data_IF_410368212145
#
_entry.id   IF_410368212145
#
_cell.length_a   1.000
_cell.length_b   1.000
_cell.length_c   1.000
_cell.angle_alpha   90.00
_cell.angle_beta   90.00
_cell.angle_gamma   90.00
#
_symmetry.space_group_name_H-M   'P 1'
#
loop_
_entity.id
_entity.type
_entity.pdbx_description
1 polymer ?
#
# COMPACT_ATOMS: atom_id res chain seq x y z
N UNK A 1 -6.32 11.76 -30.17
CA UNK A 1 -7.31 11.18 -29.05
C UNK A 1 -7.51 9.81 -28.00
N UNK A 2 -8.26 10.49 -26.85
CA UNK A 2 -7.52 10.26 -25.46
C UNK A 2 -8.79 9.27 -24.81
N UNK A 3 -7.74 7.73 -24.87
CA UNK A 3 -8.59 7.31 -24.05
C UNK A 3 -9.52 7.45 -23.22
N UNK A 4 -10.87 7.05 -23.01
CA UNK A 4 -11.52 7.27 -22.14
C UNK A 4 -11.40 6.06 -21.18
N UNK A 5 -10.70 6.41 -20.44
CA UNK A 5 -10.58 5.42 -19.37
C UNK A 5 -11.97 5.22 -19.06
N UNK A 6 -12.67 4.25 -18.89
CA UNK A 6 -14.07 4.08 -18.52
C UNK A 6 -13.94 3.07 -17.05
N UNK A 7 -14.56 3.98 -16.23
CA UNK A 7 -14.90 2.86 -14.87
C UNK A 7 -15.20 1.74 -15.21
N UNK A 8 -14.81 0.35 -14.25
CA UNK A 8 -15.44 -1.07 -14.17
C UNK A 8 -16.45 -0.70 -13.87
N UNK A 9 -17.42 0.26 -13.49
CA UNK A 9 -18.38 0.18 -13.18
C UNK A 9 -19.21 0.36 -14.96
N UNK A 10 -18.77 1.33 -15.44
CA UNK A 10 -19.20 1.75 -17.19
C UNK A 10 -18.80 0.55 -17.72
N UNK A 11 -18.01 -0.38 -17.36
CA UNK A 11 -17.64 -1.87 -18.47
C UNK A 11 -18.52 -2.67 -17.95
N UNK A 12 -19.09 -3.08 -17.21
CA UNK A 12 -19.67 -3.96 -16.65
C UNK A 12 -21.41 -3.57 -17.22
N UNK A 13 -21.27 -2.29 -17.03
CA UNK A 13 -22.94 -1.69 -17.20
C UNK A 13 -23.23 -2.31 -19.39
N UNK A 14 -22.03 -1.65 -19.95
CA UNK A 14 -21.99 -1.85 -21.19
C UNK A 14 -21.81 -2.83 -21.82
N UNK A 15 -20.94 -3.60 -20.85
CA UNK A 15 -21.06 -5.11 -21.68
C UNK A 15 -22.33 -6.19 -21.42
N UNK A 16 -22.73 -5.88 -20.16
CA UNK A 16 -23.95 -6.21 -20.21
C UNK A 16 -25.37 -5.97 -20.60
N UNK A 17 -25.65 -4.33 -20.85
CA UNK A 17 -26.37 -3.78 -21.87
C UNK A 17 -26.04 -4.57 -23.62
N UNK A 18 -24.98 -4.40 -23.85
CA UNK A 18 -24.69 -5.36 -25.76
C UNK A 18 -25.10 -6.63 -25.04
N UNK A 19 -24.85 -7.64 -24.51
CA UNK A 19 -25.43 -8.84 -24.35
C UNK A 19 -26.72 -8.89 -24.28
N UNK A 20 -27.44 -8.00 -23.22
CA UNK A 20 -28.89 -7.84 -23.70
C UNK A 20 -29.83 -7.25 -24.93
N UNK A 21 -29.08 -6.84 -25.44
CA UNK A 21 -29.70 -6.10 -26.80
C UNK A 21 -29.16 -7.24 -27.79
N UNK A 22 -28.03 -7.65 -28.00
CA UNK A 22 -28.01 -8.98 -28.45
C UNK A 22 -29.18 -9.99 -28.30
N UNK A 23 -29.62 -10.39 -27.30
CA UNK A 23 -30.42 -11.45 -27.03
C UNK A 23 -31.91 -11.27 -27.48
N UNK A 24 -32.06 -9.77 -27.06
CA UNK A 24 -33.68 -9.33 -27.33
C UNK A 24 -33.31 -9.61 -28.89
N UNK A 25 -32.27 -9.05 -29.66
CA UNK A 25 -32.55 -8.76 -31.05
C UNK A 25 -32.42 -10.20 -31.71
N UNK A 26 -31.42 -11.17 -31.07
CA UNK A 26 -31.79 -12.55 -31.86
C UNK A 26 -33.12 -13.27 -31.50
N UNK A 27 -34.05 -12.78 -29.92
CA UNK A 27 -34.99 -13.44 -29.65
C UNK A 27 -36.41 -13.06 -30.81
N UNK A 28 -35.87 -12.00 -31.31
CA UNK A 28 -36.94 -11.60 -31.66
C UNK A 28 -37.27 -11.55 -33.71
N UNK A 29 -35.53 -11.52 -33.43
CA UNK A 29 -35.72 -12.12 -35.21
C UNK A 29 -35.99 -13.84 -35.30
N UNK A 30 -36.11 -14.44 -34.21
CA UNK A 30 -36.23 -15.98 -34.33
C UNK A 30 -37.99 -16.30 -34.38
N UNK A 31 -37.97 -15.80 -33.04
CA UNK A 31 -40.00 -15.62 -33.20
C UNK A 31 -40.53 -14.75 -34.32
N UNK A 32 -39.93 -13.67 -35.62
CA UNK A 32 -40.44 -13.36 -36.44
C UNK A 32 -40.31 -14.52 -37.43
N UNK A 33 -39.29 -15.21 -37.77
CA UNK A 33 -39.36 -16.22 -38.70
C UNK A 33 -40.03 -17.07 -38.39
N UNK A 34 -40.29 -17.84 -37.18
CA UNK A 34 -41.50 -18.71 -36.54
C UNK A 34 -42.66 -18.53 -36.98
N UNK A 35 -43.41 -17.20 -36.59
CA UNK A 35 -44.75 -16.55 -36.84
C UNK A 35 -44.81 -16.58 -37.98
N UNK A 36 -44.05 -16.14 -39.37
CA UNK A 36 -44.30 -15.78 -40.49
C UNK A 36 -44.78 -17.23 -41.16
N UNK A 37 -43.93 -18.10 -40.90
CA UNK A 37 -43.68 -19.59 -40.94
C UNK A 37 -45.18 -20.18 -41.00
N UNK A 38 -45.27 -20.23 -39.73
CA UNK A 38 -46.54 -20.36 -38.77
C UNK A 38 -47.87 -19.76 -39.34
N UNK A 39 -47.73 -18.91 -39.54
CA UNK A 39 -49.04 -17.44 -40.15
C UNK A 39 -49.36 -18.06 -41.83
N UNK A 40 -48.18 -18.46 -42.40
CA UNK A 40 -48.54 -18.32 -43.56
C UNK A 40 -48.99 -20.16 -44.08
N UNK A 41 -48.74 -20.73 -43.16
CA UNK A 41 -49.14 -22.43 -43.25
C UNK A 41 -50.36 -22.25 -42.60
N UNK A 42 -51.10 -21.47 -41.92
CA UNK A 42 -52.04 -21.64 -41.39
C UNK A 42 -53.15 -21.01 -42.37
N UNK A 43 -52.83 -19.96 -43.08
CA UNK A 43 -53.23 -19.08 -44.53
C UNK A 43 -53.60 -20.46 -45.49
N UNK A 44 -52.55 -21.19 -46.32
CA UNK A 44 -52.15 -22.04 -46.80
C UNK A 44 -53.57 -23.19 -46.66
N UNK A 45 -53.70 -23.81 -45.48
CA UNK A 45 -54.86 -24.58 -44.66
C UNK A 45 -55.58 -23.96 -45.11
N UNK A 46 -56.31 -23.11 -44.55
CA UNK A 46 -57.47 -22.57 -44.75
C UNK A 46 -58.03 -22.59 -46.23
N UNK A 47 -57.55 -21.81 -47.15
CA UNK A 47 -57.04 -21.88 -48.65
C UNK A 47 -57.85 -23.19 -49.05
N UNK A 48 -56.89 -24.17 -48.77
CA UNK A 48 -57.10 -26.02 -49.26
C UNK A 48 -58.68 -26.35 -48.69
N UNK A 49 -58.84 -25.96 -47.25
CA UNK A 49 -59.68 -26.02 -47.01
C UNK A 49 -61.48 -25.84 -47.87
N UNK A 50 -60.86 -24.39 -47.83
CA UNK A 50 -61.96 -23.63 -48.68
C UNK A 50 -61.99 -24.26 -50.02
N UNK A 51 -61.14 -24.50 -50.74
CA UNK A 51 -61.15 -24.59 -52.24
C UNK A 51 -61.33 -26.37 -52.20
N UNK A 52 -61.42 -26.89 -51.36
CA UNK A 52 -61.97 -28.24 -50.87
C UNK A 52 -63.34 -27.96 -50.69
N UNK A 53 -64.01 -27.20 -50.29
CA UNK A 53 -65.62 -26.97 -50.07
C UNK A 53 -66.12 -26.64 -50.94
N UNK A 54 -65.73 -25.48 -52.07
CA UNK A 54 -65.86 -25.57 -53.42
C UNK A 54 -65.97 -26.49 -54.24
N UNK A 55 -64.96 -27.76 -54.14
CA UNK A 55 -64.74 -28.74 -55.35
C UNK A 55 -66.11 -29.82 -55.15
N UNK A 56 -66.49 -30.25 -53.47
CA UNK A 56 -67.13 -30.73 -52.91
C UNK A 56 -69.06 -30.40 -54.12
N UNK A 57 -69.01 -29.52 -53.92
CA UNK A 57 -70.51 -28.36 -54.15
C UNK A 57 -70.56 -28.64 -55.90
N UNK A 58 -69.16 -28.44 -56.52
CA UNK A 58 -68.93 -28.81 -57.69
C UNK A 58 -69.32 -30.19 -58.21
N UNK A 59 -68.84 -30.90 -57.60
CA UNK A 59 -68.95 -32.10 -57.89
C UNK A 59 -69.98 -32.97 -57.61
N UNK A 60 -70.76 -32.47 -56.66
CA UNK A 60 -72.35 -32.39 -56.52
C UNK A 60 -73.38 -32.35 -57.72
N UNK A 61 -72.64 -31.05 -58.43
CA UNK A 61 -73.78 -30.29 -59.71
C UNK A 61 -73.23 -31.48 -60.52
N UNK A 62 -71.91 -31.57 -60.59
CA UNK A 62 -71.45 -32.29 -62.07
C UNK A 62 -71.62 -33.89 -62.11
N UNK A 63 -71.83 -34.36 -60.82
CA UNK A 63 -73.39 -35.75 -60.82
C UNK A 63 -74.13 -35.65 -61.59
N UNK A 64 -74.92 -34.63 -62.15
CA UNK A 64 -75.55 -34.57 -63.60
C UNK A 64 -75.57 -34.86 -64.68
N UNK A 65 -74.44 -34.88 -64.57
CA UNK A 65 -73.14 -35.14 -66.34
C UNK A 65 -73.68 -33.55 -66.90
N UNK A 66 -73.55 -32.58 -66.56
CA UNK A 66 -73.35 -31.68 -66.76
C UNK A 66 -72.44 -30.75 -66.83
N UNK A 67 -72.08 -30.21 -68.30
CA UNK A 67 -70.29 -30.23 -68.64
C UNK A 67 -70.06 -28.74 -67.47
N UNK A 68 -68.52 -28.50 -67.15
CA UNK A 68 -68.17 -27.69 -65.99
C UNK A 68 -68.41 -25.86 -66.86
N UNK A 69 -68.39 -26.17 -68.49
CA UNK A 69 -68.86 -25.16 -69.00
C UNK A 69 -70.11 -24.46 -68.61
N UNK A 70 -70.49 -25.28 -68.99
CA UNK A 70 -72.49 -25.33 -69.15
C UNK A 70 -72.99 -24.92 -67.15
N UNK A 71 -72.54 -24.98 -66.34
CA UNK A 71 -72.86 -24.65 -65.39
C UNK A 71 -73.28 -23.01 -64.78
N UNK A 72 -74.36 -22.86 -64.38
CA UNK A 72 -74.78 -21.19 -64.27
C UNK A 72 -74.83 -20.78 -63.10
N UNK A 73 -74.40 -19.50 -62.35
CA UNK A 73 -74.23 -19.50 -61.31
C UNK A 73 -73.73 -19.95 -60.05
N UNK A 74 -72.58 -20.51 -60.28
CA UNK A 74 -71.55 -21.08 -59.52
C UNK A 74 -70.92 -19.46 -59.02
N UNK A 75 -70.69 -18.54 -59.53
CA UNK A 75 -70.10 -17.56 -59.15
C UNK A 75 -69.97 -17.12 -57.71
N UNK A 76 -71.75 -17.36 -57.84
CA UNK A 76 -72.09 -16.88 -56.78
C UNK A 76 -71.36 -17.32 -55.71
N UNK A 77 -71.64 -18.96 -55.79
CA UNK A 77 -70.24 -19.75 -54.18
C UNK A 77 -68.83 -18.80 -54.10
N UNK A 78 -68.48 -18.74 -55.25
CA UNK A 78 -67.13 -18.34 -55.33
C UNK A 78 -66.98 -16.63 -54.65
N UNK A 79 -68.05 -15.92 -54.76
CA UNK A 79 -68.67 -14.62 -54.14
C UNK A 79 -68.72 -14.56 -52.17
N UNK A 80 -69.71 -15.79 -52.54
CA UNK A 80 -70.57 -15.60 -50.84
C UNK A 80 -68.52 -16.24 -50.02
N UNK A 81 -67.65 -16.70 -50.65
CA UNK A 81 -66.73 -17.17 -49.81
C UNK A 81 -65.50 -16.37 -49.66
N UNK A 82 -65.20 -15.80 -50.75
CA UNK A 82 -64.69 -14.21 -50.74
C UNK A 82 -65.15 -13.48 -49.40
N UNK A 83 -66.50 -13.44 -49.57
CA UNK A 83 -67.62 -12.58 -48.29
C UNK A 83 -67.28 -12.95 -47.17
N UNK A 84 -67.17 -14.39 -46.82
CA UNK A 84 -66.74 -15.19 -45.48
C UNK A 84 -66.21 -15.19 -44.65
N UNK A 85 -64.50 -14.85 -45.56
CA UNK A 85 -63.49 -15.31 -45.24
C UNK A 85 -62.39 -14.18 -45.57
N UNK A 86 -62.34 -13.38 -44.63
CA UNK A 86 -61.73 -12.17 -44.62
C UNK A 86 -60.43 -11.96 -45.34
N UNK A 87 -59.54 -13.48 -45.14
CA UNK A 87 -58.33 -13.22 -45.40
C UNK A 87 -58.29 -13.93 -47.05
N UNK A 88 -59.12 -13.76 -47.75
CA UNK A 88 -59.54 -14.82 -49.25
C UNK A 88 -59.26 -13.39 -50.13
N UNK A 89 -58.68 -13.44 -50.94
CA UNK A 89 -58.68 -12.23 -52.00
C UNK A 89 -59.22 -12.41 -53.22
N UNK A 90 -59.43 -14.02 -54.15
CA UNK A 90 -60.22 -14.75 -55.40
C UNK A 90 -60.68 -15.81 -54.51
N UNK A 91 -61.46 -16.09 -55.26
CA UNK A 91 -62.04 -17.58 -56.00
C UNK A 91 -62.17 -17.87 -56.99
N UNK A 92 -61.66 -18.87 -58.20
CA UNK A 92 -62.51 -19.11 -59.16
C UNK A 92 -62.62 -20.66 -59.63
N UNK A 93 -63.21 -21.06 -60.73
CA UNK A 93 -63.19 -22.04 -61.54
C UNK A 93 -62.32 -21.91 -62.57
N UNK A 94 -61.70 -22.79 -63.33
CA UNK A 94 -61.01 -22.83 -64.88
C UNK A 94 -61.08 -23.93 -65.13
N UNK A 95 -61.37 -23.68 -66.51
CA UNK A 95 -61.03 -25.25 -67.40
C UNK A 95 -59.46 -25.43 -67.59
N UNK A 96 -59.02 -26.62 -68.09
CA UNK A 96 -57.68 -27.32 -68.60
C UNK A 96 -56.95 -26.09 -69.12
N UNK A 97 -57.24 -25.47 -69.92
CA UNK A 97 -56.55 -24.29 -71.02
C UNK A 97 -56.46 -23.35 -70.06
N UNK A 98 -56.80 -23.08 -68.84
CA UNK A 98 -56.50 -21.62 -67.80
C UNK A 98 -58.23 -20.57 -68.27
N UNK A 99 -58.89 -21.21 -68.91
CA UNK A 99 -60.33 -20.43 -69.45
C UNK A 99 -60.83 -20.05 -68.09
N UNK A 100 -60.99 -18.49 -67.47
CA UNK A 100 -61.58 -18.30 -66.13
C UNK A 100 -63.32 -18.67 -66.58
N UNK A 101 -63.70 -19.58 -66.10
CA UNK A 101 -65.17 -20.04 -65.96
C UNK A 101 -66.17 -19.54 -64.76
N UNK A 102 -66.04 -19.55 -63.00
CA UNK A 102 -66.50 -18.83 -62.23
C UNK A 102 -65.41 -18.09 -61.13
N UNK A 103 -66.06 -16.56 -61.25
CA UNK A 103 -65.37 -16.43 -60.35
C UNK A 103 -65.93 -15.35 -59.37
N UNK A 104 -65.07 -14.73 -58.58
CA UNK A 104 -65.80 -13.72 -57.15
C UNK A 104 -66.13 -12.44 -57.63
N UNK A 105 -65.33 -12.06 -58.69
CA UNK A 105 -65.59 -10.91 -59.76
C UNK A 105 -65.90 -11.16 -61.12
N UNK A 106 -67.30 -11.31 -61.19
CA UNK A 106 -67.83 -11.36 -62.68
C UNK A 106 -66.73 -10.46 -63.64
N UNK A 107 -65.88 -9.96 -63.36
CA UNK A 107 -65.37 -8.84 -64.74
C UNK A 107 -64.57 -9.86 -65.11
N UNK A 108 -63.53 -10.90 -64.42
CA UNK A 108 -62.79 -11.87 -64.47
C UNK A 108 -63.23 -12.90 -65.65
N UNK A 109 -64.88 -13.16 -65.63
CA UNK A 109 -64.76 -14.51 -66.25
C UNK A 109 -64.45 -14.65 -67.71
N UNK A 110 -64.66 -15.45 -68.83
CA UNK A 110 -63.67 -15.69 -69.86
C UNK A 110 -62.52 -15.48 -69.68
N UNK A 111 -62.11 -14.41 -68.98
CA UNK A 111 -60.61 -13.92 -69.29
C UNK A 111 -59.70 -15.37 -69.24
N UNK A 112 -58.58 -15.48 -69.96
CA UNK A 112 -57.32 -16.49 -70.18
C UNK A 112 -56.25 -16.26 -69.33
N UNK A 113 -56.13 -16.99 -68.62
CA UNK A 113 -54.73 -17.15 -67.32
C UNK A 113 -53.76 -17.33 -68.37
N UNK A 114 -52.40 -16.62 -68.18
CA UNK A 114 -51.48 -16.62 -69.25
C UNK A 114 -49.97 -17.24 -68.90
N UNK A 115 -50.05 -16.85 -67.03
CA UNK A 115 -48.65 -17.74 -66.44
C UNK A 115 -48.86 -19.03 -66.35
N UNK A 116 -47.69 -19.20 -67.06
CA UNK A 116 -47.09 -20.52 -67.51
C UNK A 116 -47.18 -21.63 -66.09
N UNK A 117 -46.48 -20.80 -65.28
CA UNK A 117 -46.62 -21.80 -63.82
C UNK A 117 -47.82 -22.46 -63.58
N UNK A 118 -48.84 -21.05 -63.53
CA UNK A 118 -50.37 -21.53 -62.50
C UNK A 118 -51.20 -22.13 -64.04
N UNK A 119 -50.69 -22.18 -65.48
CA UNK A 119 -50.93 -22.94 -66.35
C UNK A 119 -50.93 -24.74 -66.02
N UNK A 120 -49.25 -25.27 -65.89
CA UNK A 120 -49.07 -26.09 -65.98
C UNK A 120 -49.56 -26.96 -64.48
N UNK A 121 -49.73 -25.96 -63.60
CA UNK A 121 -49.93 -26.49 -62.30
C UNK A 121 -51.98 -27.27 -62.57
N UNK A 122 -51.85 -26.34 -62.88
CA UNK A 122 -54.06 -26.24 -63.10
C UNK A 122 -53.90 -27.52 -64.17
N UNK A 123 -52.81 -28.33 -64.90
CA UNK A 123 -53.50 -29.43 -65.85
C UNK A 123 -52.44 -30.29 -64.71
N UNK A 124 -52.26 -30.28 -63.58
CA UNK A 124 -52.00 -31.47 -62.57
C UNK A 124 -53.00 -32.06 -61.97
N UNK A 125 -53.39 -33.28 -61.91
CA UNK A 125 -54.27 -33.82 -60.99
C UNK A 125 -54.25 -33.76 -60.13
N UNK A 126 -53.22 -33.21 -59.54
CA UNK A 126 -52.85 -33.14 -57.87
C UNK A 126 -52.82 -31.83 -57.21
N UNK A 127 -53.69 -31.42 -55.57
CA UNK A 127 -53.62 -30.15 -55.37
C UNK A 127 -52.23 -29.34 -55.49
N UNK A 128 -51.73 -28.33 -55.08
CA UNK A 128 -50.59 -27.99 -55.45
C UNK A 128 -50.83 -26.08 -54.74
N UNK A 129 -49.51 -25.70 -54.19
CA UNK A 129 -49.69 -24.34 -53.38
C UNK A 129 -48.51 -23.50 -54.60
N UNK A 130 -49.48 -22.20 -55.15
CA UNK A 130 -48.32 -21.52 -56.08
C UNK A 130 -48.04 -20.06 -55.91
N UNK A 131 -47.51 -19.50 -56.21
CA UNK A 131 -47.51 -17.93 -55.99
C UNK A 131 -47.52 -17.47 -57.49
N UNK A 132 -48.63 -16.62 -57.49
CA UNK A 132 -48.98 -15.93 -58.49
C UNK A 132 -49.00 -14.56 -58.25
N UNK A 133 -48.50 -13.71 -59.90
CA UNK A 133 -48.48 -12.25 -59.40
C UNK A 133 -49.12 -11.81 -60.45
N UNK A 134 -50.00 -10.04 -60.37
CA UNK A 134 -51.02 -9.74 -61.63
C UNK A 134 -50.99 -8.16 -60.72
N UNK A 135 -50.72 -7.46 -61.38
CA UNK A 135 -51.09 -6.05 -61.48
C UNK A 135 -50.09 -5.18 -59.97
N UNK A 136 -49.35 -5.75 -60.31
CA UNK A 136 -48.08 -5.57 -58.90
C UNK A 136 -48.35 -6.18 -57.54
N UNK A 137 -49.56 -7.10 -57.62
CA UNK A 137 -49.71 -7.85 -56.02
C UNK A 137 -49.38 -8.92 -56.06
N UNK A 138 -48.94 -9.95 -55.47
CA UNK A 138 -48.07 -11.46 -55.11
C UNK A 138 -49.47 -11.52 -54.01
N UNK A 139 -50.29 -12.84 -54.41
CA UNK A 139 -50.48 -13.80 -54.54
C UNK A 139 -50.31 -15.42 -54.13
N UNK A 140 -50.25 -15.78 -53.28
CA UNK A 140 -50.34 -17.25 -52.57
C UNK A 140 -51.32 -18.03 -52.92
N UNK A 141 -51.46 -19.01 -53.83
CA UNK A 141 -52.64 -19.56 -54.07
C UNK A 141 -52.98 -21.65 -53.94
N UNK A 142 -53.87 -21.58 -53.70
CA UNK A 142 -53.63 -23.21 -53.62
C UNK A 142 -55.05 -23.60 -54.85
N UNK A 143 -54.35 -24.19 -55.82
CA UNK A 143 -55.20 -25.15 -56.91
C UNK A 143 -55.51 -26.27 -56.30
N UNK A 144 -56.84 -26.73 -56.34
CA UNK A 144 -57.55 -27.88 -56.25
C UNK A 144 -57.78 -28.73 -57.83
N UNK A 145 -57.46 -29.77 -58.57
CA UNK A 145 -58.25 -30.22 -59.18
C UNK A 145 -59.56 -30.64 -59.33
N UNK A 146 -60.09 -30.68 -60.33
CA UNK A 146 -61.86 -30.97 -60.70
C UNK A 146 -61.96 -31.69 -61.57
N UNK A 147 -62.88 -33.13 -61.33
CA UNK A 147 -63.02 -33.59 -61.96
C UNK A 147 -64.19 -34.17 -62.54
N UNK A 148 -64.46 -34.84 -63.81
CA UNK A 148 -65.64 -35.00 -64.40
C UNK A 148 -66.00 -36.11 -63.79
N UNK A 149 -67.92 -36.08 -64.44
CA UNK A 149 -68.79 -37.73 -64.00
C UNK A 149 -67.79 -38.64 -63.77
N UNK A 150 -67.07 -38.92 -65.08
CA UNK A 150 -65.94 -40.01 -65.03
C UNK A 150 -64.41 -40.09 -64.62
N UNK A 151 -64.50 -39.45 -63.71
CA UNK A 151 -63.09 -39.45 -63.14
C UNK A 151 -61.96 -38.26 -63.99
N UNK A 152 -62.11 -38.24 -65.14
CA UNK A 152 -61.53 -37.20 -66.15
C UNK A 152 -61.02 -35.72 -65.64
N UNK A 153 -60.40 -35.33 -65.40
CA UNK A 153 -59.86 -33.89 -65.21
C UNK A 153 -60.11 -32.69 -65.96
N UNK A 154 -61.01 -32.14 -65.85
CA UNK A 154 -61.47 -30.82 -66.35
C UNK A 154 -61.41 -29.62 -65.85
N UNK A 155 -60.66 -29.32 -65.02
CA UNK A 155 -60.26 -28.34 -64.98
C UNK A 155 -59.73 -27.57 -62.94
N UNK A 156 -60.30 -27.08 -62.80
CA UNK A 156 -59.44 -27.01 -61.09
C UNK A 156 -60.10 -25.69 -60.59
N UNK A 157 -60.40 -25.30 -59.20
CA UNK A 157 -60.42 -24.39 -57.95
C UNK A 157 -58.72 -23.65 -58.05
N UNK A 158 -59.23 -22.63 -58.25
CA UNK A 158 -57.92 -21.77 -57.76
C UNK A 158 -58.64 -20.85 -56.47
N UNK A 159 -57.84 -20.89 -55.48
CA UNK A 159 -58.09 -19.98 -54.32
C UNK A 159 -57.03 -19.01 -53.40
N UNK A 160 -57.08 -18.14 -53.76
CA UNK A 160 -55.88 -17.24 -53.66
C UNK A 160 -56.01 -16.60 -52.11
N UNK A 161 -54.99 -15.99 -51.40
CA UNK A 161 -54.51 -14.55 -50.75
C UNK A 161 -53.85 -14.03 -51.18
N UNK A 162 -53.25 -12.42 -50.47
CA UNK A 162 -52.27 -11.67 -50.76
C UNK A 162 -51.47 -12.22 -49.71
N UNK A 163 -50.22 -11.94 -50.41
CA UNK A 163 -48.97 -11.87 -49.84
C UNK A 163 -48.67 -11.10 -49.13
N UNK A 164 -49.19 -9.87 -49.57
CA UNK A 164 -49.30 -8.28 -48.45
C UNK A 164 -49.63 -8.51 -47.10
N UNK A 165 -51.14 -9.38 -47.04
CA UNK A 165 -51.57 -10.07 -45.63
C UNK A 165 -50.60 -10.44 -44.69
N UNK A 166 -49.65 -11.35 -44.56
CA UNK A 166 -48.47 -11.85 -44.06
C UNK A 166 -47.60 -10.83 -43.49
N UNK A 167 -47.15 -10.02 -44.40
CA UNK A 167 -46.40 -8.48 -44.60
C UNK A 167 -46.91 -7.64 -43.39
N UNK A 168 -47.96 -7.00 -43.73
CA UNK A 168 -48.95 -6.55 -42.25
C UNK A 168 -49.31 -6.81 -41.39
N UNK A 169 -49.32 -8.13 -40.93
CA UNK A 169 -49.21 -9.20 -40.01
C UNK A 169 -47.92 -8.95 -39.04
N UNK A 170 -46.85 -9.75 -40.06
CA UNK A 170 -45.30 -9.37 -39.42
C UNK A 170 -44.86 -7.48 -38.70
N UNK A 171 -45.48 -6.79 -39.93
CA UNK A 171 -45.04 -5.23 -39.37
C UNK A 171 -45.99 -4.96 -37.78
N UNK A 172 -46.85 -5.51 -37.81
CA UNK A 172 -47.33 -5.41 -36.59
C UNK A 172 -46.93 -5.61 -35.24
N UNK A 173 -46.62 -6.78 -35.37
CA UNK A 173 -45.89 -8.17 -34.57
C UNK A 173 -44.14 -7.38 -34.40
N UNK A 174 -43.64 -6.56 -35.57
CA UNK A 174 -42.05 -5.59 -35.19
C UNK A 174 -42.65 -4.81 -34.34
N UNK A 175 -43.66 -3.85 -34.65
CA UNK A 175 -44.03 -3.06 -33.91
C UNK A 175 -44.23 -3.15 -32.01
N UNK A 176 -45.38 -4.38 -32.04
CA UNK A 176 -45.20 -5.11 -30.29
C UNK A 176 -44.34 -5.37 -29.92
N UNK A 177 -43.14 -6.28 -30.70
CA UNK A 177 -41.93 -6.87 -30.51
C UNK A 177 -40.88 -5.82 -29.89
N UNK A 178 -40.41 -4.80 -30.80
CA UNK A 178 -39.59 -3.81 -30.84
C UNK A 178 -40.40 -2.73 -29.03
N UNK A 179 -41.52 -2.37 -29.12
CA UNK A 179 -42.22 -1.93 -27.82
C UNK A 179 -41.86 -2.73 -26.53
N UNK A 180 -42.04 -4.06 -26.42
CA UNK A 180 -41.75 -4.80 -25.47
C UNK A 180 -40.24 -5.26 -24.93
N UNK A 181 -39.40 -4.80 -26.48
CA UNK A 181 -37.56 -5.20 -26.27
C UNK A 181 -37.44 -3.41 -25.52
N UNK A 182 -37.92 -2.66 -26.23
CA UNK A 182 -37.66 -1.15 -25.29
C UNK A 182 -38.15 -1.27 -23.84
N UNK A 183 -39.13 -1.91 -23.36
CA UNK A 183 -40.07 -1.69 -22.11
C UNK A 183 -39.09 -2.84 -21.22
N UNK A 184 -38.40 -4.05 -21.84
CA UNK A 184 -37.40 -5.33 -21.11
C UNK A 184 -36.39 -4.37 -20.89
N UNK A 185 -35.39 -3.73 -21.98
CA UNK A 185 -34.30 -3.45 -21.70
C UNK A 185 -34.38 -2.24 -20.66
N UNK A 186 -35.10 -1.21 -20.73
CA UNK A 186 -35.29 -0.27 -19.84
C UNK A 186 -35.50 -0.64 -18.20
N UNK A 187 -36.12 -1.61 -18.13
CA UNK A 187 -36.45 -2.25 -17.07
C UNK A 187 -35.46 -2.86 -16.61
N UNK A 188 -34.68 -3.55 -16.91
CA UNK A 188 -33.35 -4.84 -16.74
C UNK A 188 -32.29 -3.86 -16.61
N UNK A 189 -31.85 -2.63 -17.18
CA UNK A 189 -31.25 -1.54 -17.34
C UNK A 189 -31.14 -1.18 -15.83
N UNK A 190 -32.45 -0.48 -15.46
CA UNK A 190 -32.78 0.06 -14.53
C UNK A 190 -32.22 -0.96 -12.94
N UNK A 191 -33.11 -2.05 -12.74
CA UNK A 191 -32.15 -2.75 -12.39
C UNK A 191 -31.05 -3.40 -12.34
N UNK A 192 -30.17 -3.45 -13.24
CA UNK A 192 -28.89 -3.51 -13.30
C UNK A 192 -27.93 -2.26 -12.57
N UNK A 193 -28.41 -0.90 -12.92
CA UNK A 193 -28.13 0.01 -12.26
C UNK A 193 -28.42 0.13 -10.48
N UNK A 194 -29.67 -0.09 -10.01
CA UNK A 194 -29.92 -0.41 -8.81
C UNK A 194 -29.57 -1.52 -8.12
N UNK A 195 -28.80 -2.77 -8.50
CA UNK A 195 -28.21 -4.12 -7.48
C UNK A 195 -26.62 -3.73 -7.92
N UNK A 196 -25.77 -3.05 -9.11
CA UNK A 196 -24.77 -2.32 -8.91
C UNK A 196 -24.68 -1.72 -7.81
N UNK A 197 -25.32 -0.49 -7.39
CA UNK A 197 -25.59 0.73 -7.30
C UNK A 197 -25.68 0.02 -4.96
N UNK A 198 -26.92 -0.62 -5.05
CA UNK A 198 -26.76 -1.02 -3.45
C UNK A 198 -26.04 -2.48 -3.01
N UNK A 199 -25.56 -3.00 -4.11
CA UNK A 199 -24.53 -4.62 -3.47
C UNK A 199 -22.99 -4.23 -3.61
N UNK A 200 -22.96 -3.10 -4.73
CA UNK A 200 -21.76 -3.15 -4.85
C UNK A 200 -20.91 -1.63 -4.42
N UNK A 201 -21.60 -0.86 -5.27
CA UNK A 201 -20.88 0.80 -5.12
C UNK A 201 -20.88 1.50 -3.92
N UNK A 202 -22.61 1.18 -3.06
CA UNK A 202 -22.43 1.72 -1.58
C UNK A 202 -21.90 1.66 -0.76
N UNK A 203 -21.48 -0.05 -0.96
CA UNK A 203 -20.40 -0.59 0.28
C UNK A 203 -18.97 -0.28 -0.09
N UNK A 204 -18.45 -0.46 -1.34
CA UNK A 204 -17.03 0.01 -1.30
C UNK A 204 -16.93 1.25 -1.02
N UNK A 205 -18.26 2.32 -1.54
CA UNK A 205 -17.54 3.89 -1.47
C UNK A 205 -17.59 4.01 0.39
N UNK A 206 -18.17 3.17 0.59
CA UNK A 206 -18.33 3.73 2.65
C UNK A 206 -17.13 2.87 3.28
N UNK A 207 -16.23 2.13 2.64
CA UNK A 207 -15.06 1.15 3.30
C UNK A 207 -13.82 2.38 2.38
N UNK A 208 -14.21 3.17 1.20
CA UNK A 208 -13.51 4.12 0.54
C UNK A 208 -13.37 5.09 1.36
N UNK A 209 -14.67 6.23 1.81
CA UNK A 209 -14.66 7.32 2.90
C UNK A 209 -14.13 6.87 3.78
N UNK A 210 -14.36 5.51 4.50
CA UNK A 210 -13.65 5.17 5.95
C UNK A 210 -12.11 5.48 5.96
N UNK A 211 -11.54 5.05 4.91
CA UNK A 211 -10.12 4.86 4.95
C UNK A 211 -9.68 6.36 4.54
N UNK A 212 -10.00 6.86 3.55
CA UNK A 212 -9.83 8.37 4.01
C UNK A 212 -9.87 9.44 4.93
N UNK A 213 -11.13 9.00 5.79
CA UNK A 213 -11.35 9.64 7.22
C UNK A 213 -10.25 9.13 8.12
N UNK A 214 -9.62 7.75 8.35
CA UNK A 214 -8.66 7.26 9.13
C UNK A 214 -7.30 7.98 9.14
N UNK A 215 -7.03 8.27 7.09
CA UNK A 215 -5.95 8.80 7.06
C UNK A 215 -5.13 10.64 7.28
N UNK A 216 -6.49 10.99 7.71
CA UNK A 216 -6.74 12.52 7.58
C UNK A 216 -6.97 12.39 9.56
N UNK A 217 -6.75 11.11 10.11
CA UNK A 217 -7.34 11.48 11.69
C UNK A 217 -8.68 11.67 12.14
N UNK A 218 -9.19 11.79 11.62
CA UNK A 218 -10.65 12.18 12.28
C UNK A 218 -11.95 11.35 12.89
N UNK A 219 -11.80 10.12 12.25
CA UNK A 219 -12.46 8.90 12.94
C UNK A 219 -11.76 8.40 14.24
N UNK A 220 -12.90 8.04 15.20
CA UNK A 220 -13.07 6.94 15.98
C UNK A 220 -12.74 6.07 15.54
N UNK A 221 -11.48 4.83 15.66
CA UNK A 221 -11.39 3.59 15.06
C UNK A 221 -12.91 2.48 15.96
N UNK A 222 -13.54 2.88 16.36
CA UNK A 222 -14.89 2.17 17.14
C UNK A 222 -16.05 2.06 16.21
N UNK A 223 -15.87 2.60 15.11
CA UNK A 223 -17.17 2.25 13.83
C UNK A 223 -16.33 0.86 13.29
N UNK A 224 -17.32 -0.16 13.13
CA UNK A 224 -16.87 -1.03 12.21
C UNK A 224 -17.28 -1.18 10.89
N UNK A 225 -17.21 -1.38 9.90
CA UNK A 225 -17.84 -0.90 8.59
C UNK A 225 -18.45 -2.17 8.64
N UNK A 226 -19.62 -2.25 8.90
CA UNK A 226 -20.72 -2.97 8.66
C UNK A 226 -21.21 -3.34 7.45
N UNK A 227 -20.76 -4.99 6.65
CA UNK A 227 -21.09 -5.23 5.34
C UNK A 227 -22.83 -5.59 5.24
N UNK A 228 -23.69 -5.46 4.78
CA UNK A 228 -24.89 -6.52 4.62
C UNK A 228 -25.10 -7.83 3.98
N UNK A 229 -24.14 -7.49 2.79
CA UNK A 229 -23.53 -8.59 1.51
C UNK A 229 -22.62 -9.83 2.50
N UNK A 230 -22.77 -10.99 1.83
CA UNK A 230 -22.35 -12.55 2.00
C UNK A 230 -21.42 -12.51 1.32
N UNK A 231 -20.61 -11.99 0.54
CA UNK A 231 -20.11 -11.73 -0.57
C UNK A 231 -18.29 -11.57 -0.22
N UNK A 232 -17.49 -11.49 -1.31
CA UNK A 232 -15.80 -10.74 -1.07
C UNK A 232 -16.18 -9.59 -0.78
N UNK A 233 -17.23 -8.70 -0.78
CA UNK A 233 -17.49 -7.18 0.13
C UNK A 233 -17.49 -7.77 1.80
N UNK A 234 -18.44 -8.72 1.75
CA UNK A 234 -17.79 -8.61 3.61
C UNK A 234 -16.56 -9.43 4.33
N UNK A 235 -15.88 -10.27 3.16
CA UNK A 235 -14.46 -10.44 3.61
C UNK A 235 -13.75 -9.54 3.49
N UNK A 236 -13.54 -8.39 2.69
CA UNK A 236 -12.63 -7.18 2.57
C UNK A 236 -13.34 -6.66 3.67
N UNK A 237 -14.75 -6.50 4.15
CA UNK A 237 -14.89 -5.55 5.47
C UNK A 237 -14.32 -6.24 6.74
N UNK A 238 -14.11 -7.32 6.72
CA UNK A 238 -13.61 -8.01 7.75
C UNK A 238 -12.08 -8.45 7.83
N UNK A 239 -11.79 -8.17 6.93
CA UNK A 239 -10.10 -8.11 6.67
C UNK A 239 -9.96 -6.38 7.56
N UNK A 240 -10.72 -6.02 6.61
CA UNK A 240 -10.48 -3.91 7.05
C UNK A 240 -10.38 -3.73 8.25
N UNK A 241 -11.77 -4.47 8.98
CA UNK A 241 -12.15 -4.22 10.31
C UNK A 241 -10.72 -5.11 11.25
N UNK A 242 -10.22 -5.67 10.87
CA UNK A 242 -8.87 -6.61 11.35
C UNK A 242 -7.77 -5.86 11.50
N UNK A 243 -7.50 -5.16 9.93
CA UNK A 243 -6.45 -4.16 10.01
C UNK A 243 -6.49 -2.93 10.87
N UNK A 244 -7.71 -2.48 11.13
CA UNK A 244 -8.50 -1.35 11.90
C UNK A 244 -7.92 -1.53 13.64
N UNK A 245 -7.95 -2.10 13.78
CA UNK A 245 -8.10 -3.17 15.55
C UNK A 245 -6.60 -3.41 15.34
N UNK A 246 -5.51 -3.90 14.33
CA UNK A 246 -4.38 -4.16 14.76
C UNK A 246 -3.48 -3.13 14.66
N UNK A 247 -3.86 -2.05 13.74
CA UNK A 247 -3.29 -0.50 14.13
C UNK A 247 -3.89 0.24 14.94
N UNK A 248 -4.79 0.00 15.62
CA UNK A 248 -5.13 0.75 16.80
C UNK A 248 -4.27 0.10 17.93
N UNK A 249 -3.88 -1.30 17.96
CA UNK A 249 -3.19 -1.85 19.08
C UNK A 249 -1.58 -1.31 19.02
N UNK A 250 -1.32 -1.22 18.05
CA UNK A 250 -0.10 -0.88 17.31
C UNK A 250 0.45 0.95 17.70
N UNK A 251 -0.93 1.38 17.72
CA UNK A 251 -0.24 2.92 17.93
C UNK A 251 -0.31 2.68 19.88
N UNK A 252 -1.36 2.41 20.26
CA UNK A 252 -1.05 2.54 21.57
C UNK A 252 -0.29 1.57 22.34
N UNK A 253 0.67 1.01 21.21
CA UNK A 253 2.09 0.21 21.96
C UNK A 253 2.79 1.15 21.91
N UNK A 254 2.96 2.22 20.54
CA UNK A 254 4.07 3.06 20.93
C UNK A 254 3.97 3.95 21.31
N UNK A 255 2.48 4.24 21.71
CA UNK A 255 1.91 5.58 23.01
C UNK A 255 2.42 5.17 24.50
N UNK A 256 2.30 3.62 24.36
CA UNK A 256 3.31 3.21 26.00
C UNK A 256 4.58 3.07 25.59
N UNK A 257 5.22 2.65 25.13
CA UNK A 257 6.64 2.81 24.86
C UNK A 257 7.44 3.87 24.82
N UNK A 258 6.35 5.09 24.36
CA UNK A 258 7.17 6.38 24.16
C UNK A 258 7.03 7.12 25.62
N UNK A 259 5.70 6.72 26.47
CA UNK A 259 5.62 6.98 27.57
C UNK A 259 6.72 6.85 28.33
N UNK A 260 6.74 5.32 28.38
CA UNK A 260 8.06 4.60 28.88
C UNK A 260 9.13 5.31 29.01
N UNK A 261 9.90 5.45 27.55
CA UNK A 261 10.73 6.43 27.29
C UNK A 261 10.93 7.30 27.84
N UNK A 262 10.16 8.68 27.90
CA UNK A 262 10.16 9.68 28.17
C UNK A 262 10.37 9.36 29.75
N UNK A 263 9.81 9.02 30.63
CA UNK A 263 9.94 8.85 31.84
C UNK A 263 11.69 8.19 32.46
N UNK A 264 12.04 7.20 31.16
CA UNK A 264 13.39 6.69 31.63
C UNK A 264 14.37 7.34 30.78
N UNK A 265 13.82 8.37 30.05
CA UNK A 265 14.85 9.72 29.41
C UNK A 265 15.38 10.79 31.07
N UNK A 266 14.04 10.54 31.55
CA UNK A 266 14.10 11.95 33.02
C UNK A 266 15.21 11.40 33.82
N UNK A 267 14.35 10.17 34.25
CA UNK A 267 15.39 9.40 35.09
C UNK A 267 17.07 9.52 35.19
N UNK A 268 17.69 9.18 33.55
CA UNK A 268 18.62 8.78 33.36
C UNK A 268 19.64 10.33 33.41
N UNK A 269 18.59 11.14 32.85
CA UNK A 269 19.11 12.63 32.65
C UNK A 269 18.97 13.57 34.43
N UNK A 270 18.63 13.14 34.87
CA UNK A 270 18.07 13.30 36.26
C UNK A 270 19.30 13.04 37.30
N UNK A 271 19.88 11.74 36.91
CA UNK A 271 21.49 11.10 37.35
C UNK A 271 22.22 10.99 36.92
N UNK A 272 22.00 12.01 35.72
CA UNK A 272 23.76 11.92 35.35
C UNK A 272 23.97 13.14 35.32
N UNK A 273 23.26 14.03 35.89
CA UNK A 273 23.22 15.66 36.50
C UNK A 273 23.92 15.23 37.94
N UNK A 274 22.88 14.58 38.71
CA UNK A 274 24.06 14.41 39.74
C UNK A 274 25.43 13.89 40.25
N UNK A 275 25.52 12.81 38.96
CA UNK A 275 26.59 12.80 38.47
C UNK A 275 27.92 13.60 38.32
N UNK A 276 27.64 14.80 38.02
CA UNK A 276 27.95 15.33 37.22
C UNK A 276 28.23 16.92 38.31
N UNK A 277 27.23 16.88 39.22
CA UNK A 277 27.56 17.80 40.18
C UNK A 277 28.80 17.43 40.96
N UNK A 278 28.65 15.97 41.44
CA UNK A 278 29.43 15.58 42.48
C UNK A 278 30.70 14.80 41.43
N UNK A 279 31.49 14.95 40.35
CA UNK A 279 32.48 15.21 39.65
C UNK A 279 33.39 16.52 40.17
N UNK A 280 32.03 17.36 39.19
CA UNK A 280 32.77 19.20 39.35
C UNK A 280 33.33 19.40 41.45
N UNK A 281 32.22 18.98 42.01
CA UNK A 281 32.93 19.10 43.50
C UNK A 281 34.04 18.09 43.76
N UNK A 282 34.64 17.20 43.39
CA UNK A 282 35.51 16.31 43.54
C UNK A 282 36.80 16.83 42.65
N UNK A 283 36.83 16.88 41.11
CA UNK A 283 37.59 17.76 40.50
C UNK A 283 37.90 19.63 41.31
N UNK A 284 37.53 20.16 41.84
CA UNK A 284 37.43 21.26 42.50
C UNK A 284 38.31 21.22 43.39
N UNK A 285 37.83 20.28 44.49
CA UNK A 285 38.60 19.80 45.71
C UNK A 285 40.16 19.54 45.14
N UNK A 286 40.19 18.97 44.34
CA UNK A 286 41.28 17.85 44.10
C UNK A 286 42.07 19.09 43.36
N UNK A 287 41.63 20.05 42.48
CA UNK A 287 42.54 21.33 42.24
C UNK A 287 43.06 22.15 43.82
N UNK A 288 42.12 22.39 44.78
CA UNK A 288 42.37 23.06 45.75
C UNK A 288 43.73 22.36 46.85
N UNK A 289 43.60 20.75 46.46
CA UNK A 289 44.52 19.96 47.61
C UNK A 289 46.11 20.53 46.51
N UNK A 290 46.11 20.46 45.39
CA UNK A 290 47.34 20.78 44.18
C UNK A 290 47.87 21.60 44.38
N UNK A 291 46.83 22.66 44.57
CA UNK A 291 47.52 24.38 45.04
C UNK A 291 47.82 24.55 46.27
N UNK A 292 47.89 23.43 47.18
CA UNK A 292 47.32 24.01 48.55
C UNK A 292 49.08 23.31 48.48
N UNK A 293 49.37 22.31 48.23
CA UNK A 293 50.69 21.44 48.07
C UNK A 293 51.41 22.62 47.55
N UNK A 294 51.42 22.66 46.07
CA UNK A 294 52.09 24.56 45.55
C UNK A 294 52.61 25.06 46.23
N UNK A 295 51.84 25.66 46.56
CA UNK A 295 52.14 27.09 47.67
C UNK A 295 53.03 26.49 49.21
N UNK A 296 52.71 25.28 49.33
CA UNK A 296 53.65 24.74 50.62
C UNK A 296 54.91 24.23 50.09
N UNK A 297 55.13 23.50 49.30
CA UNK A 297 56.19 23.23 48.30
C UNK A 297 57.06 24.48 47.83
N UNK A 298 56.47 25.61 47.48
CA UNK A 298 57.09 26.57 47.11
C UNK A 298 57.53 27.72 48.44
N UNK A 299 56.46 27.35 49.63
CA UNK A 299 57.07 28.09 50.46
C UNK A 299 58.24 27.32 51.85
N UNK A 300 58.26 25.82 51.48
CA UNK A 300 59.70 25.18 51.77
C UNK A 300 60.46 25.88 51.10
N UNK A 301 60.64 26.07 49.80
CA UNK A 301 62.01 25.86 48.97
C UNK A 301 62.44 27.44 49.34
N UNK A 302 61.89 28.50 49.17
CA UNK A 302 61.81 29.67 49.47
C UNK A 302 62.91 30.05 50.96
N UNK A 303 62.04 29.58 52.12
CA UNK A 303 62.80 29.20 53.40
C UNK A 303 64.21 28.66 53.60
N UNK A 304 64.32 27.79 52.66
CA UNK A 304 65.44 27.01 52.71
C UNK A 304 66.38 27.29 52.03
N UNK A 305 66.21 27.74 50.96
CA UNK A 305 66.97 28.58 49.73
C UNK A 305 67.69 29.73 50.54
N UNK A 306 66.52 31.07 50.93
CA UNK A 306 67.24 32.08 51.62
C UNK A 306 67.28 32.04 53.24
N UNK A 307 68.09 31.28 53.74
CA UNK A 307 68.14 31.12 54.98
C UNK A 307 69.40 31.95 54.93
N UNK A 308 69.66 32.82 56.15
CA UNK A 308 71.10 33.31 56.56
C UNK A 308 72.32 32.40 56.84
N UNK A 309 71.69 31.38 57.64
CA UNK A 309 72.69 30.64 57.95
C UNK A 309 72.72 29.45 56.72
N UNK A 310 73.85 28.64 56.73
CA UNK A 310 74.39 27.00 55.85
C UNK A 310 73.25 26.24 56.65
N UNK A 311 72.58 25.51 55.21
CA UNK A 311 71.66 24.66 55.98
C UNK A 311 72.47 23.46 55.48
N UNK A 312 72.45 22.11 54.92
CA UNK A 312 72.97 20.81 54.60
C UNK A 312 71.63 19.88 55.48
N UNK A 313 71.07 18.91 54.61
CA UNK A 313 70.10 18.45 54.81
C UNK A 313 71.20 16.80 54.62
N UNK A 314 71.78 15.68 55.59
CA UNK A 314 72.38 14.45 55.72
C UNK A 314 71.47 13.50 56.00
N UNK A 315 72.41 12.49 55.42
CA UNK A 315 71.62 11.04 55.45
C UNK A 315 72.60 10.19 56.27
N UNK A 316 72.18 9.99 58.11
CA UNK A 316 73.56 8.98 58.33
C UNK A 316 73.43 7.84 58.42
N UNK A 317 72.24 7.32 57.38
CA UNK A 317 71.98 5.77 57.44
C UNK A 317 72.36 5.70 55.49
N UNK A 318 73.08 6.42 55.00
CA UNK A 318 73.14 5.90 53.59
C UNK A 318 74.39 5.14 53.39
N UNK A 319 74.17 3.95 52.58
CA UNK A 319 74.65 2.54 52.22
C UNK A 319 76.01 3.16 51.57
N UNK A 320 75.58 4.10 50.43
CA UNK A 320 76.68 4.05 49.40
C UNK A 320 77.26 5.28 49.72
N UNK A 321 76.88 6.27 50.22
CA UNK A 321 77.91 7.48 50.90
C UNK A 321 78.15 7.69 52.50
N UNK A 322 79.34 7.67 53.30
CA UNK A 322 78.79 7.50 54.49
C UNK A 322 78.68 8.94 54.86
N UNK A 323 77.21 9.34 55.67
CA UNK A 323 76.77 10.65 55.91
C UNK A 323 76.66 11.50 54.75
N UNK A 324 75.80 10.96 53.86
CA UNK A 324 75.84 11.99 52.48
C UNK A 324 74.74 13.12 52.46
N UNK A 325 75.33 13.64 51.83
CA UNK A 325 74.43 15.15 51.90
C UNK A 325 73.26 14.86 51.15
N UNK A 326 72.63 15.02 51.25
CA UNK A 326 71.45 14.99 50.38
C UNK A 326 71.01 16.06 49.36
N UNK A 327 70.83 17.42 50.56
CA UNK A 327 69.84 18.67 50.07
C UNK A 327 71.28 19.42 51.09
N UNK A 328 71.36 20.91 50.19
CA UNK A 328 71.98 22.11 50.60
C UNK A 328 71.49 23.86 50.01
N UNK A 329 70.96 24.34 51.16
CA UNK A 329 70.96 25.75 50.75
C UNK A 329 71.96 26.60 49.77
N UNK A 330 71.71 27.76 48.82
CA UNK A 330 72.64 28.08 48.48
C UNK A 330 73.89 28.96 49.41
N UNK A 331 73.80 29.15 50.73
CA UNK A 331 74.39 30.15 51.21
C UNK A 331 75.16 29.13 51.84
N UNK A 332 75.20 27.30 52.11
CA UNK A 332 76.03 26.53 52.35
C UNK A 332 76.96 26.55 51.59
N UNK A 333 76.57 26.45 50.31
CA UNK A 333 77.62 26.30 49.09
C UNK A 333 78.29 27.40 49.05
N UNK A 334 77.97 28.54 48.87
CA UNK A 334 79.00 29.90 49.18
C UNK A 334 79.60 29.86 50.47
N UNK A 335 78.81 29.40 51.11
CA UNK A 335 80.40 29.60 52.21
C UNK A 335 81.40 28.57 52.82
N UNK A 336 81.19 27.64 51.33
CA UNK A 336 81.74 26.48 51.66
C UNK A 336 83.09 26.21 50.69
N UNK A 337 82.64 27.13 49.54
CA UNK A 337 82.91 27.77 48.04
C UNK A 337 82.51 26.36 47.20
N UNK A 338 81.56 25.50 47.19
CA UNK A 338 81.26 24.53 46.05
C UNK A 338 79.78 25.14 45.66
N UNK A 339 79.89 24.09 44.19
CA UNK A 339 78.58 24.30 43.64
C UNK A 339 77.75 23.17 44.71
N UNK A 340 76.07 23.27 44.21
CA UNK A 340 75.49 22.37 44.93
C UNK A 340 75.73 20.71 44.20
N UNK A 341 76.00 20.75 43.29
CA UNK A 341 75.97 19.37 42.70
C UNK A 341 77.52 18.61 42.88
N UNK A 342 78.46 19.59 43.29
CA UNK A 342 79.33 19.32 43.58
C UNK A 342 79.71 18.75 45.33
N UNK A 343 78.63 19.26 46.09
CA UNK A 343 78.03 18.64 47.36
C UNK A 343 76.82 17.59 47.49
N UNK A 344 75.68 18.00 46.69
CA UNK A 344 74.82 16.72 47.24
C UNK A 344 75.51 15.41 46.48
N UNK A 345 75.49 14.76 47.67
CA UNK A 345 75.20 13.18 47.07
C UNK A 345 77.04 12.78 47.69
N UNK A 346 77.58 13.74 48.19
CA UNK A 346 78.91 13.87 48.84
C UNK A 346 78.94 13.35 50.17
N UNK A 347 79.81 13.06 50.95
CA UNK A 347 80.16 12.84 52.36
C UNK A 347 80.45 14.54 53.04
N UNK A 348 79.82 14.68 54.00
CA UNK A 348 79.73 15.50 55.12
C UNK A 348 81.18 15.61 55.10
N UNK A 349 81.99 14.78 55.30
CA UNK A 349 83.92 15.04 55.34
C UNK A 349 84.61 15.43 54.28
N UNK A 350 84.10 16.08 53.18
CA UNK A 350 84.19 17.16 52.37
C UNK A 350 84.61 18.82 52.94
N UNK A 351 83.50 18.20 54.11
CA UNK A 351 83.57 19.75 54.62
C UNK A 351 84.43 19.81 56.10
N UNK A 352 84.24 18.84 56.42
CA UNK A 352 84.90 19.11 58.08
C UNK A 352 86.05 18.66 58.35
N UNK A 353 86.80 19.02 58.97
CA UNK A 353 88.70 18.82 59.27
C UNK A 353 89.11 18.44 59.71
N UNK A 354 89.63 16.79 59.40
CA UNK A 354 89.69 15.11 59.77
C UNK A 354 90.77 15.09 60.51
N UNK A 355 90.93 16.26 61.92
CA UNK A 355 91.90 16.71 63.37
C UNK A 355 91.10 15.79 64.16
N UNK A 356 89.92 15.39 64.49
CA UNK A 356 89.28 14.26 65.58
C UNK A 356 88.24 13.41 64.82
N UNK A 357 88.27 12.32 64.18
CA UNK A 357 87.72 10.89 64.33
C UNK A 357 86.88 10.82 65.27
N UNK A 358 85.75 12.03 65.58
CA UNK A 358 84.50 11.78 66.03
C UNK A 358 83.54 10.34 66.10
N UNK A 359 83.45 9.66 66.85
CA UNK A 359 82.78 8.65 66.66
C UNK A 359 81.81 9.08 65.84
N UNK A 360 81.05 8.62 65.17
CA UNK A 360 79.93 9.09 64.38
C UNK A 360 78.59 7.99 64.54
N UNK A 361 78.97 7.02 65.43
CA UNK A 361 78.13 6.51 66.47
C UNK A 361 77.22 6.97 67.48
N UNK A 362 78.39 7.51 68.32
CA UNK A 362 78.48 8.20 69.45
C UNK A 362 77.78 9.68 69.55
N UNK A 363 78.20 9.90 67.69
CA UNK A 363 77.27 11.61 67.61
C UNK A 363 75.93 11.10 67.49
N UNK A 364 75.78 10.40 66.66
CA UNK A 364 74.45 10.10 66.46
C UNK A 364 73.46 9.75 67.41
N UNK A 365 73.94 8.58 68.49
CA UNK A 365 73.31 8.42 69.31
C UNK A 365 72.94 9.92 70.75
N UNK A 366 74.19 10.69 70.76
CA UNK A 366 74.03 11.74 71.36
C UNK A 366 72.81 12.48 70.53
N UNK A 367 72.85 12.57 69.56
CA UNK A 367 71.62 13.67 68.67
C UNK A 367 70.40 12.91 68.73
N UNK A 368 70.65 11.64 69.04
CA UNK A 368 68.96 10.61 69.37
C UNK A 368 68.24 10.68 70.68
N UNK A 369 69.39 10.74 71.54
CA UNK A 369 69.55 11.00 73.33
C UNK A 369 68.81 12.38 73.37
N UNK A 370 69.34 13.48 72.64
CA UNK A 370 69.34 14.76 73.24
C UNK A 370 68.13 15.88 72.25
N UNK A 371 68.25 15.11 70.90
CA UNK A 371 67.30 15.74 70.28
C UNK A 371 68.60 17.19 69.24
N UNK A 372 69.11 17.94 69.53
CA UNK A 372 70.15 18.80 68.99
C UNK A 372 71.34 18.43 69.73
N UNK A 373 72.58 19.06 69.29
CA UNK A 373 74.10 19.54 69.60
C UNK A 373 74.60 20.74 69.08
N UNK A 374 75.24 21.47 69.77
CA UNK A 374 75.82 22.35 69.08
C UNK A 374 76.91 22.69 69.55
N UNK A 375 77.79 23.05 68.73
CA UNK A 375 79.29 23.23 68.88
C UNK A 375 79.73 24.46 67.71
N UNK A 376 81.34 24.36 68.53
CA UNK A 376 82.50 25.32 67.19
C UNK A 376 83.20 24.12 67.07
N UNK A 377 83.40 24.22 65.09
CA UNK A 377 84.45 23.31 64.55
C UNK A 377 85.27 24.54 63.38
N UNK A 378 86.07 23.50 62.97
CA UNK A 378 86.69 24.16 61.89
C UNK A 378 86.19 23.25 60.26
N UNK A 379 85.65 24.15 59.65
CA UNK A 379 85.36 23.50 57.80
C UNK A 379 86.82 23.76 57.14
N UNK A 380 87.01 23.19 56.42
CA UNK A 380 87.59 23.21 55.04
C UNK A 380 86.66 23.42 53.88
N UNK A 381 87.01 24.90 53.18
CA UNK A 381 86.58 25.51 51.95
C UNK A 381 87.24 25.04 50.68
N UNK A 382 86.62 24.87 49.63
CA UNK A 382 87.17 24.14 48.66
C UNK A 382 88.69 24.77 48.09
N UNK A 383 89.11 25.69 48.68
CA UNK A 383 90.37 26.32 48.34
C UNK A 383 91.05 25.82 48.72
N UNK A 384 90.94 24.77 50.22
CA UNK A 384 91.72 24.74 50.97
C UNK A 384 91.79 25.73 52.02
N UNK A 385 91.10 26.72 52.42
CA UNK A 385 91.59 27.41 53.41
C UNK A 385 90.60 26.94 54.77
N UNK A 386 90.84 26.71 56.23
CA UNK A 386 90.19 26.19 57.31
C UNK A 386 90.02 27.35 57.74
N UNK A 387 88.69 27.16 58.27
CA UNK A 387 87.76 28.63 59.05
C UNK A 387 87.16 27.99 59.68
N UNK A 388 87.00 28.92 61.15
CA UNK A 388 85.84 28.15 62.19
C UNK A 388 84.72 28.52 61.66
N UNK A 389 83.79 27.31 62.14
CA UNK A 389 81.97 27.51 61.40
C UNK A 389 81.37 26.89 63.52
N UNK A 390 80.25 27.42 63.76
CA UNK A 390 79.56 27.62 64.57
C UNK A 390 78.16 26.47 64.38
N UNK A 391 78.85 25.03 64.42
CA UNK A 391 77.20 24.19 63.91
C UNK A 391 76.28 23.63 64.73
N UNK A 392 75.22 23.72 64.42
CA UNK A 392 73.64 23.38 65.10
C UNK A 392 73.43 22.32 63.78
N UNK A 393 73.55 20.81 65.04
CA UNK A 393 72.91 19.55 64.12
C UNK A 393 71.58 19.09 64.95
N UNK A 394 70.70 18.87 64.72
CA UNK A 394 69.08 18.12 64.74
C UNK A 394 68.32 17.36 63.56
N UNK A 395 68.26 16.07 64.39
CA UNK A 395 67.67 14.88 63.42
C UNK A 395 66.24 15.53 63.97
N UNK A 396 65.85 15.53 62.66
CA UNK A 396 64.38 15.19 62.25
C UNK A 396 63.81 13.69 60.98
N UNK A 397 62.58 13.34 61.75
CA UNK A 397 61.75 12.45 60.74
C UNK A 397 61.24 13.23 59.35
N UNK A 398 62.08 12.65 58.33
CA UNK A 398 61.35 12.54 56.75
C UNK A 398 61.14 11.74 56.42
N UNK A 399 59.76 11.90 55.88
CA UNK A 399 59.76 10.45 55.31
C UNK A 399 59.62 8.92 56.14
N UNK A 400 59.23 9.34 57.26
CA UNK A 400 59.61 8.05 58.11
C UNK A 400 61.26 7.58 58.45
N UNK A 401 62.04 8.49 57.53
CA UNK A 401 63.67 8.37 58.02
C UNK A 401 64.15 9.09 59.22
N UNK A 402 64.99 8.75 60.03
CA UNK A 402 65.79 10.24 60.27
C UNK A 402 67.19 10.56 59.84
N UNK A 403 67.09 11.80 59.36
CA UNK A 403 67.74 12.51 58.66
C UNK A 403 68.64 13.77 59.58
N UNK A 404 69.90 14.06 59.59
CA UNK A 404 70.44 15.04 59.96
C UNK A 404 70.56 16.66 59.27
N UNK A 405 70.09 17.68 60.01
CA UNK A 405 69.33 18.82 59.56
C UNK A 405 71.00 19.62 59.97
N UNK A 406 71.78 19.86 59.36
CA UNK A 406 72.83 20.59 60.27
C UNK A 406 73.06 22.25 59.62
N UNK A 407 72.92 23.29 60.63
CA UNK A 407 72.94 24.83 60.75
C UNK A 407 74.32 25.06 60.81
N UNK A 408 75.27 25.82 59.99
CA UNK A 408 76.39 26.17 59.64
C UNK A 408 76.41 27.65 59.82
N UNK A 409 76.99 28.32 60.64
CA UNK A 409 77.28 29.78 60.52
C UNK A 409 78.62 29.93 60.56
N UNK A 410 79.05 30.82 59.68
CA UNK A 410 81.03 31.25 59.41
C UNK A 410 81.06 32.28 61.06
N UNK A 411 82.02 31.99 61.80
CA UNK A 411 82.55 32.62 62.94
C UNK A 411 83.76 33.48 62.69
N UNK A 412 84.50 33.35 61.86
CA UNK A 412 85.28 34.15 61.49
C UNK A 412 85.64 35.42 61.84
N UNK A 413 84.74 36.47 61.72
CA UNK A 413 84.21 37.26 61.90
C UNK A 413 84.24 38.00 63.60
N UNK A 414 83.57 37.11 64.38
CA UNK A 414 83.68 36.91 65.81
C UNK A 414 84.74 36.56 66.24
N UNK A 415 85.22 35.63 65.54
CA UNK A 415 86.81 35.06 66.66
C UNK A 415 87.89 36.30 66.08
N UNK A 416 87.97 37.32 65.28
CA UNK A 416 89.13 37.40 65.21
C UNK A 416 88.98 39.01 65.76
N UNK A 417 87.35 39.02 66.36
CA UNK A 417 87.02 40.28 67.31
C UNK A 417 87.09 40.06 68.70
N UNK A 418 87.05 38.71 68.98
CA UNK A 418 87.23 38.19 70.52
C UNK A 418 89.05 38.59 70.93
N UNK A 419 89.78 38.23 69.49
CA UNK A 419 91.25 38.30 69.42
C UNK A 419 91.82 39.38 69.48
N UNK A 420 90.91 40.90 68.89
CA UNK A 420 91.61 41.91 69.08
C UNK A 420 91.45 42.67 70.45
#
# INVERSE_FOLDING_TARGET
MGRMNLSIRLRVIFVTLAILIFAIAANSLMSSHIFAREYQNALESRAFVIGRSLRFELDRLLSYDIPLQNLVGFEKQCQEIVREYENISYAMVVDLRGKILFHNDPSQHDQQITDTVILKAIQQPQSSIQLYSEQDQTYNEVIIPVFGSRDEHIGAIRVGFSSWLIAQKLEDLFTYSTVVALVSLTLAAGLLIFSLSAWVTKPLMKLSTTIQEIRNNTLDFSEEVQSKSRDEIEQLSLAFNRLITDLEKSQAEVRKYTQELEIKVEERTAELKNINERLQQDIAERRRAEERLRESEERFRILFQHSPDALLLIDPHSTEVSWEILDCNEVACQMNGYRREEMVGQSIDLLNVADKAEDRGAYLENLQRRGYRHLEAYHRHKDGRIFPVEVSTALIPVAGRELIIGIDRDITERKRAEEA
#
